data_IF_516901398303
#
_entry.id   IF_516901398303
#
_cell.length_a   1.000
_cell.length_b   1.000
_cell.length_c   1.000
_cell.angle_alpha   90.00
_cell.angle_beta   90.00
_cell.angle_gamma   90.00
#
_symmetry.space_group_name_H-M   'P 1'
#
loop_
_entity.id
_entity.type
_entity.pdbx_description
1 polymer ?
#
# COMPACT_ATOMS: atom_id res chain seq x y z
N UNK A 1 6.26 44.34 40.23
CA UNK A 1 5.69 42.81 40.53
C UNK A 1 5.86 42.07 39.28
N UNK A 2 7.15 41.38 39.02
CA UNK A 2 6.66 40.48 37.92
C UNK A 2 5.91 39.02 37.66
N UNK A 3 5.10 38.61 37.31
CA UNK A 3 5.04 37.10 36.87
C UNK A 3 4.53 37.16 35.51
N UNK A 4 5.29 36.79 34.37
CA UNK A 4 5.06 35.47 34.15
C UNK A 4 3.37 35.12 33.55
N UNK A 5 3.39 35.08 31.93
CA UNK A 5 3.62 34.30 31.04
C UNK A 5 3.80 33.18 31.12
N UNK A 6 2.68 32.48 29.75
CA UNK A 6 2.68 31.07 29.52
C UNK A 6 1.27 30.97 28.68
N UNK A 7 0.98 31.51 27.53
CA UNK A 7 0.48 31.01 26.27
C UNK A 7 1.37 30.77 25.32
N UNK A 8 1.70 29.15 24.45
CA UNK A 8 0.45 28.62 24.04
C UNK A 8 0.56 27.03 24.01
N UNK A 9 0.07 26.15 24.48
CA UNK A 9 0.21 25.00 23.87
C UNK A 9 -0.42 25.24 22.33
N UNK A 10 -0.28 25.04 21.09
CA UNK A 10 -0.48 24.37 20.08
C UNK A 10 -0.38 23.29 20.07
N UNK A 11 -1.78 22.10 20.21
CA UNK A 11 -1.53 20.98 19.79
C UNK A 11 -1.36 20.60 18.44
N UNK A 12 0.14 20.21 18.62
CA UNK A 12 0.82 19.59 17.52
C UNK A 12 -0.50 18.48 17.04
N UNK A 13 -1.07 18.99 15.68
CA UNK A 13 -1.59 18.17 14.66
C UNK A 13 -0.21 16.74 14.40
N UNK A 14 -0.52 15.57 14.91
CA UNK A 14 0.41 14.53 14.45
C UNK A 14 0.04 14.70 13.04
N UNK A 15 1.09 14.99 11.76
CA UNK A 15 1.11 14.70 10.93
C UNK A 15 0.17 13.31 10.67
N UNK A 16 -1.03 13.07 10.29
CA UNK A 16 -1.02 12.08 9.62
C UNK A 16 -0.48 11.26 8.83
N UNK A 17 0.28 10.22 9.07
CA UNK A 17 0.85 9.29 8.62
C UNK A 17 0.21 9.09 7.33
N UNK A 18 0.30 9.34 5.64
CA UNK A 18 -0.21 9.00 4.71
C UNK A 18 -0.72 7.28 4.83
N UNK A 19 -2.34 7.30 5.44
CA UNK A 19 -2.70 5.83 5.45
C UNK A 19 -2.12 5.11 4.38
N UNK A 20 -1.72 3.72 4.49
CA UNK A 20 -0.90 3.40 3.29
C UNK A 20 -2.43 2.83 3.08
N UNK A 21 -2.09 2.74 1.28
CA UNK A 21 -3.81 2.10 1.36
C UNK A 21 -3.44 0.63 1.34
N UNK A 22 -4.74 0.17 2.55
CA UNK A 22 -4.61 -1.30 3.09
C UNK A 22 -4.64 -2.28 1.92
N UNK A 23 -4.43 -3.22 2.31
CA UNK A 23 -3.85 -4.39 1.19
C UNK A 23 -5.37 -4.49 0.31
N UNK A 24 -5.17 -5.21 -0.75
CA UNK A 24 -6.48 -5.54 -1.02
C UNK A 24 -6.95 -6.69 -0.38
N UNK A 25 -8.32 -7.50 -0.11
CA UNK A 25 -8.97 -8.27 0.25
C UNK A 25 -8.60 -9.87 -0.96
N UNK A 26 -7.98 -10.15 -0.07
CA UNK A 26 -8.28 -11.83 -0.59
C UNK A 26 -6.80 -11.58 -0.99
N UNK A 27 -5.80 -10.95 -1.05
CA UNK A 27 -3.97 -11.37 -0.66
C UNK A 27 -3.45 -10.65 0.04
N UNK A 28 -2.50 -11.71 0.38
CA UNK A 28 -1.62 -11.67 1.22
C UNK A 28 -0.09 -10.45 0.60
N UNK A 29 0.54 -10.09 1.39
CA UNK A 29 1.80 -9.53 1.13
C UNK A 29 2.38 -10.29 0.60
N UNK A 30 2.92 -11.02 0.71
CA UNK A 30 3.54 -12.19 -0.17
C UNK A 30 3.32 -12.51 -1.43
N UNK A 31 2.09 -12.89 -1.40
CA UNK A 31 1.22 -13.14 -2.66
C UNK A 31 0.96 -12.33 -3.73
N UNK A 32 1.33 -11.00 -2.99
CA UNK A 32 1.38 -9.62 -4.34
C UNK A 32 2.48 -9.26 -4.76
N UNK A 33 3.72 -9.96 -3.94
CA UNK A 33 5.27 -9.47 -4.14
C UNK A 33 5.32 -10.59 -5.40
N UNK A 34 4.71 -11.89 -5.47
CA UNK A 34 5.01 -13.20 -6.29
C UNK A 34 4.15 -12.37 -7.59
N UNK A 35 2.96 -12.18 -7.37
CA UNK A 35 2.29 -11.83 -8.72
C UNK A 35 2.82 -10.51 -9.38
N UNK A 36 3.43 -9.76 -8.68
CA UNK A 36 4.28 -8.49 -9.38
C UNK A 36 5.70 -8.71 -9.60
N UNK A 37 6.24 -10.16 -9.50
CA UNK A 37 7.94 -10.75 -9.83
C UNK A 37 6.98 -11.54 -10.82
N UNK A 38 6.14 -12.01 -11.07
CA UNK A 38 5.85 -12.98 -12.34
C UNK A 38 4.81 -12.25 -13.16
N UNK A 39 4.61 -10.78 -13.03
CA UNK A 39 4.10 -9.89 -13.69
C UNK A 39 5.59 -9.71 -14.48
N UNK A 40 6.06 -9.48 -13.96
CA UNK A 40 7.58 -8.75 -14.61
C UNK A 40 8.32 -9.92 -15.38
N UNK A 41 7.92 -11.12 -15.61
CA UNK A 41 8.76 -12.15 -16.36
C UNK A 41 7.76 -12.26 -17.39
N UNK A 42 6.40 -11.61 -17.71
CA UNK A 42 5.25 -11.78 -18.80
C UNK A 42 4.38 -12.64 -18.86
N UNK A 43 4.39 -13.34 -17.24
CA UNK A 43 2.91 -13.96 -17.11
C UNK A 43 1.52 -12.99 -17.29
N UNK A 44 0.49 -13.97 -17.98
CA UNK A 44 -0.94 -12.87 -18.05
C UNK A 44 -1.06 -13.26 -16.17
N UNK A 45 -2.63 -12.45 -16.34
CA UNK A 45 -3.32 -12.33 -14.71
C UNK A 45 -3.81 -13.18 -14.67
N UNK A 46 -4.15 -14.25 -15.93
CA UNK A 46 -4.93 -15.76 -15.55
C UNK A 46 -4.19 -16.95 -14.66
N UNK A 47 -2.74 -16.83 -15.46
CA UNK A 47 -1.77 -17.61 -15.21
C UNK A 47 -1.30 -17.26 -13.65
N UNK A 48 -0.94 -16.45 -13.21
CA UNK A 48 -0.65 -15.34 -11.95
C UNK A 48 -1.59 -16.06 -10.88
N UNK A 49 -3.29 -15.83 -11.45
CA UNK A 49 -4.43 -16.57 -10.75
C UNK A 49 -4.11 -17.86 -10.13
N UNK A 50 -3.90 -18.73 -11.43
CA UNK A 50 -3.69 -20.34 -11.25
C UNK A 50 -2.45 -20.74 -10.24
N UNK A 51 -1.24 -19.95 -10.43
CA UNK A 51 -0.30 -20.10 -9.51
C UNK A 51 -0.25 -19.68 -7.95
N UNK A 52 -1.13 -18.38 -7.46
CA UNK A 52 -1.52 -17.83 -6.42
C UNK A 52 -2.55 -18.60 -5.87
N UNK A 53 -3.33 -19.58 -6.50
CA UNK A 53 -4.39 -20.01 -6.04
C UNK A 53 -5.27 -18.80 -5.10
N UNK A 54 -5.84 -17.86 -6.38
CA UNK A 54 -6.91 -16.78 -5.98
C UNK A 54 -7.51 -16.78 -7.24
N UNK A 55 -8.17 -15.47 -7.40
CA UNK A 55 -9.19 -15.52 -8.76
C UNK A 55 -8.48 -14.54 -9.45
N UNK A 56 -8.63 -14.13 -10.34
CA UNK A 56 -8.04 -12.98 -11.75
C UNK A 56 -8.13 -11.69 -10.81
N UNK A 57 -9.42 -11.57 -10.58
CA UNK A 57 -10.11 -9.70 -10.07
C UNK A 57 -9.05 -9.51 -9.17
N UNK A 58 -8.74 -10.60 -7.84
CA UNK A 58 -7.84 -10.23 -7.20
C UNK A 58 -6.46 -9.79 -7.44
N UNK A 59 -6.00 -10.58 -8.55
CA UNK A 59 -4.49 -10.65 -9.31
C UNK A 59 -4.74 -8.95 -9.69
N UNK A 60 -5.83 -8.59 -10.57
CA UNK A 60 -6.10 -7.30 -11.30
C UNK A 60 -5.73 -6.11 -10.34
N UNK A 61 -6.76 -6.50 -9.08
CA UNK A 61 -7.13 -5.57 -7.94
C UNK A 61 -5.48 -5.17 -7.65
N UNK A 62 -4.68 -6.38 -6.85
CA UNK A 62 -3.30 -6.47 -6.59
C UNK A 62 -2.24 -6.22 -7.25
N UNK A 63 -1.90 -5.96 -8.78
CA UNK A 63 -1.26 -5.94 -9.69
C UNK A 63 -1.32 -3.94 -9.56
N UNK A 64 -2.53 -3.70 -9.72
CA UNK A 64 -3.41 -2.43 -9.86
C UNK A 64 -3.09 -1.59 -8.45
N UNK A 65 -3.36 -2.11 -7.38
CA UNK A 65 -2.38 -1.59 -6.12
C UNK A 65 -0.93 -1.62 -6.15
N UNK A 66 -0.44 -2.21 -6.58
CA UNK A 66 1.12 -2.14 -6.85
C UNK A 66 1.40 -1.28 -7.60
N UNK A 67 0.99 -0.97 -8.89
CA UNK A 67 1.35 0.34 -9.32
C UNK A 67 0.88 1.67 -8.79
N UNK A 68 -0.18 1.49 -8.20
CA UNK A 68 -0.57 2.85 -7.71
C UNK A 68 0.77 3.33 -6.49
N UNK A 69 1.29 2.05 -5.71
CA UNK A 69 1.92 2.00 -4.61
C UNK A 69 3.39 3.00 -5.29
N UNK A 70 3.46 2.40 -6.53
CA UNK A 70 4.82 2.74 -7.51
C UNK A 70 4.59 4.33 -7.48
N UNK A 71 3.78 4.58 -7.95
CA UNK A 71 3.22 6.15 -8.48
C UNK A 71 3.35 7.52 -6.96
N UNK A 72 2.92 6.36 -6.19
CA UNK A 72 3.18 7.65 -4.77
C UNK A 72 4.41 7.66 -3.91
N UNK A 73 5.35 7.13 -4.38
CA UNK A 73 6.61 7.06 -4.01
C UNK A 73 6.76 6.01 -2.61
N UNK A 74 5.66 5.26 -2.37
CA UNK A 74 5.84 4.14 -1.17
C UNK A 74 6.31 2.95 -1.24
N UNK A 75 6.90 2.21 -2.34
CA UNK A 75 7.27 1.31 -2.70
C UNK A 75 9.35 1.54 -3.22
N UNK A 76 10.15 3.05 -2.70
CA UNK A 76 11.19 3.20 -2.46
C UNK A 76 12.01 2.21 -1.28
#
# INVERSE_FOLDING_TARGET
RSASGADPEAGAAQPAAPALPSLPKGITRRKLQIAVEERSKGRDTAEIARVLDVSERVVTRALAWAESGRQGGMLR
#
